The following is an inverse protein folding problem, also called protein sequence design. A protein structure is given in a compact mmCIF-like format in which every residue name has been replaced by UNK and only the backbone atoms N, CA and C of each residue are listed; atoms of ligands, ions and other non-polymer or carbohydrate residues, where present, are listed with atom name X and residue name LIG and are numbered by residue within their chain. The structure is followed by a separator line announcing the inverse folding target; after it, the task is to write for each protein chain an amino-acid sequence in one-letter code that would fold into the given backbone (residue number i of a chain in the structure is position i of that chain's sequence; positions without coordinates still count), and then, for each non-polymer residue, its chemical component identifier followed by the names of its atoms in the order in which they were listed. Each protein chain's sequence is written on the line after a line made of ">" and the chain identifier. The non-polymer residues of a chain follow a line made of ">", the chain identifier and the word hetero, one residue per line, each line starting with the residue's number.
data_IF_465227528998
#
_entry.id   IF_465227528998
#
_cell.length_a   1.000
_cell.length_b   1.000
_cell.length_c   1.000
_cell.angle_alpha   90.00
_cell.angle_beta   90.00
_cell.angle_gamma   90.00
#
_symmetry.space_group_name_H-M   'P 1'
#
loop_
_entity.id
_entity.type
_entity.pdbx_description
1 polymer ?
#
# COMPACT_ATOMS: atom_id res chain seq x y z
N UNK A 1 -23.13 0.35 -14.13
CA UNK A 1 -22.55 0.24 -12.61
C UNK A 1 -22.30 1.23 -11.86
N UNK A 2 -22.13 1.75 -10.56
CA UNK A 2 -22.01 2.68 -9.72
C UNK A 2 -20.64 2.15 -9.43
N UNK A 3 -19.55 3.16 -9.88
CA UNK A 3 -18.46 2.91 -9.35
C UNK A 3 -17.96 3.07 -8.26
N UNK A 4 -17.18 2.69 -7.22
CA UNK A 4 -16.83 2.86 -5.81
C UNK A 4 -16.35 4.58 -6.19
N UNK A 5 -16.46 5.66 -4.68
CA UNK A 5 -15.66 6.17 -4.23
C UNK A 5 -14.28 6.81 -5.44
N UNK A 6 -14.11 7.72 -6.48
CA UNK A 6 -13.62 7.85 -7.22
C UNK A 6 -12.06 8.43 -6.08
N UNK A 7 -12.22 8.79 -5.38
CA UNK A 7 -11.10 9.59 -4.34
C UNK A 7 -10.58 7.81 -3.23
N UNK A 8 -11.61 7.20 -3.07
CA UNK A 8 -11.14 5.82 -2.46
C UNK A 8 -10.55 5.16 -3.42
N UNK A 9 -10.43 5.16 -4.47
CA UNK A 9 -9.84 4.52 -5.72
C UNK A 9 -8.75 4.95 -6.07
N UNK A 10 -8.54 5.95 -6.17
CA UNK A 10 -7.16 6.44 -6.21
C UNK A 10 -5.74 6.48 -5.39
N UNK A 11 -6.97 6.49 -3.73
CA UNK A 11 -5.89 6.45 -3.04
C UNK A 11 -5.38 4.71 -2.91
N UNK A 12 -6.40 3.82 -3.16
CA UNK A 12 -5.70 2.80 -3.61
C UNK A 12 -4.70 2.24 -4.72
N UNK A 13 -5.62 2.87 -5.15
CA UNK A 13 -4.62 2.63 -6.94
C UNK A 13 -3.15 2.84 -6.61
N UNK A 14 -2.93 4.65 -5.75
CA UNK A 14 -1.50 4.82 -5.01
C UNK A 14 -0.94 3.94 -4.42
N UNK A 15 -1.41 3.87 -3.34
CA UNK A 15 -0.49 2.14 -2.04
C UNK A 15 -0.36 1.17 -3.17
N UNK A 16 -1.08 0.39 -4.22
CA UNK A 16 -0.75 -0.58 -4.63
C UNK A 16 0.69 0.04 -5.71
N UNK A 17 0.51 1.17 -6.19
CA UNK A 17 1.80 1.49 -7.07
C UNK A 17 3.05 1.77 -6.32
N UNK A 18 2.79 2.40 -4.85
CA UNK A 18 4.16 2.81 -4.10
C UNK A 18 4.43 0.87 -3.48
N UNK A 19 3.51 0.08 -3.48
CA UNK A 19 3.68 -1.29 -2.75
C UNK A 19 4.62 -2.39 -3.97
N UNK A 20 4.00 -1.78 -5.19
CA UNK A 20 4.77 -2.60 -6.32
C UNK A 20 6.49 -1.77 -6.66
N UNK A 21 6.27 -0.60 -6.75
CA UNK A 21 7.80 -0.06 -6.65
C UNK A 21 8.36 -0.09 -5.33
N UNK A 22 7.76 -0.12 -4.45
CA UNK A 22 8.94 -0.57 -3.19
C UNK A 22 9.61 -1.91 -3.30
N UNK A 23 8.38 -2.88 -4.05
CA UNK A 23 8.97 -4.27 -4.15
C UNK A 23 9.82 -4.59 -5.25
N UNK A 24 10.04 -3.77 -6.38
CA UNK A 24 11.11 -3.56 -7.35
C UNK A 24 12.51 -3.09 -6.83
N UNK A 25 12.41 -2.00 -6.46
CA UNK A 25 13.60 -1.69 -5.53
C UNK A 25 14.21 -2.49 -4.95
N UNK A 26 13.10 -3.64 -3.87
CA UNK A 26 14.15 -4.69 -2.86
C UNK A 26 14.22 -5.83 -3.52
N UNK A 27 14.03 -6.27 -4.60
CA UNK A 27 14.61 -6.58 -5.66
C UNK A 27 15.43 -6.29 -6.97
N UNK A 28 16.22 -5.49 -6.56
CA UNK A 28 17.74 -4.83 -6.72
C UNK A 28 17.52 -4.12 -8.03
N UNK A 29 16.05 -3.14 -8.23
CA UNK A 29 15.41 -2.17 -9.52
C UNK A 29 16.03 -0.79 -9.24
N UNK A 30 17.09 -0.56 -9.57
CA UNK A 30 17.58 0.88 -9.60
C UNK A 30 16.62 2.13 -9.95
N UNK A 31 15.80 2.85 -9.57
CA UNK A 31 14.61 4.07 -10.32
C UNK A 31 15.44 5.24 -10.45
N UNK A 32 16.12 5.77 -11.41
CA UNK A 32 16.37 7.25 -11.39
C UNK A 32 15.49 8.15 -11.59
N UNK A 33 15.27 9.37 -10.95
CA UNK A 33 14.22 10.12 -10.36
C UNK A 33 15.30 11.67 -10.91
N UNK A 34 16.14 11.73 -11.31
CA UNK A 34 16.60 12.81 -12.15
C UNK A 34 18.31 13.04 -10.97
N UNK A 35 17.47 13.47 -10.11
CA UNK A 35 19.18 13.95 -8.81
C UNK A 35 19.18 12.78 -7.73
N UNK A 36 18.49 12.21 -7.59
CA UNK A 36 17.91 10.96 -6.57
C UNK A 36 18.01 9.52 -7.50
N UNK A 37 18.34 8.45 -7.08
CA UNK A 37 18.16 7.48 -7.55
C UNK A 37 17.70 6.50 -6.37
N UNK A 38 16.64 5.81 -6.41
CA UNK A 38 16.12 4.74 -5.61
C UNK A 38 16.82 3.56 -5.29
N UNK A 39 17.57 3.26 -4.52
CA UNK A 39 18.15 2.17 -4.54
C UNK A 39 18.45 1.58 -3.57
N UNK A 40 17.92 0.36 -2.64
CA UNK A 40 17.85 -0.77 -1.52
C UNK A 40 17.36 -1.90 -1.66
N UNK A 41 18.70 -2.90 -2.17
CA UNK A 41 18.46 -4.22 -2.31
C UNK A 41 18.06 -4.72 -0.52
N UNK A 42 17.27 -4.52 -0.21
CA UNK A 42 16.81 -5.14 0.99
C UNK A 42 15.84 -6.67 0.62
N UNK A 43 16.60 -7.52 -0.11
CA UNK A 43 15.92 -8.42 -0.35
C UNK A 43 14.01 -9.40 0.16
N UNK A 44 14.50 -9.34 1.82
CA UNK A 44 13.71 -9.81 2.35
C UNK A 44 12.13 -9.11 2.57
N UNK A 45 12.24 -7.86 2.15
CA UNK A 45 10.53 -7.23 2.30
C UNK A 45 10.20 -7.27 0.66
N UNK A 46 10.93 -7.64 -0.53
CA UNK A 46 10.53 -7.49 -1.65
C UNK A 46 9.70 -8.41 -1.98
N UNK A 47 9.51 -9.83 -1.36
CA UNK A 47 7.88 -10.76 -1.29
C UNK A 47 7.38 -10.44 -0.38
N UNK A 48 7.10 -10.24 0.43
CA UNK A 48 6.13 -9.45 1.38
C UNK A 48 4.92 -8.18 0.82
N UNK A 49 6.33 -7.21 0.28
CA UNK A 49 5.77 -6.07 -0.54
C UNK A 49 4.68 -6.45 -1.45
N UNK A 50 5.06 -7.28 -2.96
CA UNK A 50 4.81 -7.77 -3.48
C UNK A 50 3.52 -8.44 -3.14
N UNK A 51 3.44 -9.94 -2.40
CA UNK A 51 1.99 -10.28 -1.58
C UNK A 51 1.06 -8.90 -1.56
N UNK A 52 1.54 -7.68 -0.79
CA UNK A 52 0.32 -6.86 -0.46
C UNK A 52 0.17 -6.18 -1.60
N UNK A 53 0.75 -5.41 -2.51
CA UNK A 53 0.43 -4.75 -3.64
C UNK A 53 -0.32 -6.15 -4.56
N UNK A 54 0.09 -7.12 -4.68
CA UNK A 54 -1.22 -7.95 -5.13
C UNK A 54 -2.52 -8.26 -4.40
N UNK A 55 -2.80 -8.26 -3.24
CA UNK A 55 -4.27 -8.55 -2.42
C UNK A 55 -4.48 -7.03 -2.66
N UNK A 56 -3.66 -6.05 -3.16
CA UNK A 56 -4.80 -4.41 -3.11
C UNK A 56 -5.48 -3.95 -4.61
N UNK A 57 -4.42 -5.07 -5.54
CA UNK A 57 -4.89 -5.21 -7.14
C UNK A 57 -6.47 -5.70 -6.64
N UNK A 58 -6.38 -7.03 -6.35
CA UNK A 58 -7.61 -7.46 -6.06
C UNK A 58 -9.06 -6.69 -5.34
N UNK A 59 -8.27 -6.10 -4.10
CA UNK A 59 -9.37 -4.94 -3.46
C UNK A 59 -9.83 -3.45 -4.42
N UNK A 60 -8.76 -3.26 -5.42
CA UNK A 60 -8.96 -2.15 -6.28
C UNK A 60 -9.78 -2.32 -7.24
N UNK A 61 -9.53 -3.69 -7.51
CA UNK A 61 -10.56 -4.35 -8.71
C UNK A 61 -11.94 -4.59 -8.34
N UNK A 62 -12.34 -4.90 -6.77
CA UNK A 62 -13.57 -5.49 -6.10
C UNK A 62 -13.71 -3.67 -5.78
N UNK A 63 -13.26 -2.67 -5.39
CA UNK A 63 -14.11 -1.21 -5.42
C UNK A 63 -14.47 -1.01 -6.51
N UNK A 64 -14.25 -0.80 -7.99
CA UNK A 64 -14.61 -0.37 -9.31
C UNK A 64 -15.42 -1.48 -9.93
N UNK A 65 -15.51 -2.33 -9.05
CA UNK A 65 -16.81 -3.70 -9.63
C UNK A 65 -18.06 -3.74 -8.98
N UNK A 66 -17.93 -2.63 -7.42
CA UNK A 66 -18.74 -2.26 -6.21
C UNK A 66 -18.78 -3.51 -5.72
N UNK A 67 -17.80 -3.80 -5.18
CA UNK A 67 -17.36 -4.84 -4.13
C UNK A 67 -16.52 -4.10 -2.83
N UNK A 68 -17.37 -3.39 -2.34
CA UNK A 68 -16.63 -2.23 -1.14
C UNK A 68 -16.28 -3.48 0.01
N UNK A 69 -16.18 -4.34 0.50
CA UNK A 69 -16.03 -5.22 1.46
C UNK A 69 -14.33 -5.37 1.26
N UNK A 70 -14.39 -5.95 0.02
CA UNK A 70 -13.22 -6.58 -0.81
C UNK A 70 -11.81 -5.28 -0.14
N UNK A 71 -12.66 -4.00 -1.26
CA UNK A 71 -11.89 -3.16 -1.07
C UNK A 71 -11.17 -2.81 0.61
N UNK A 72 -12.16 -3.14 1.50
CA UNK A 72 -11.87 -3.05 2.91
C UNK A 72 -11.05 -3.91 3.34
N UNK A 73 -11.35 -4.87 3.41
CA UNK A 73 -10.59 -6.00 3.93
C UNK A 73 -9.15 -6.22 3.47
N UNK A 74 -8.97 -5.90 1.95
CA UNK A 74 -7.27 -5.81 0.86
C UNK A 74 -6.57 -4.55 1.90
N UNK A 75 -7.30 -3.06 1.97
CA UNK A 75 -6.53 -2.39 2.90
C UNK A 75 -6.33 -2.36 4.50
N UNK A 76 -7.59 -3.81 5.16
CA UNK A 76 -6.89 -3.58 6.17
C UNK A 76 -5.98 -4.57 6.13
N UNK A 77 -6.01 -5.95 5.46
CA UNK A 77 -4.87 -6.86 5.18
C UNK A 77 -3.32 -6.47 4.67
N UNK A 78 -2.93 -4.92 3.87
CA UNK A 78 -2.22 -4.11 3.47
C UNK A 78 -1.94 -3.50 5.17
N UNK A 79 -2.84 -3.22 5.61
CA UNK A 79 -2.22 -1.89 6.83
C UNK A 79 -1.61 -2.81 7.43
N UNK A 80 -2.10 -4.01 8.41
CA UNK A 80 -1.39 -5.04 8.86
C UNK A 80 -0.08 -5.49 8.85
N UNK A 81 -0.15 -5.74 7.48
CA UNK A 81 1.53 -6.30 6.78
C UNK A 81 2.58 -4.92 6.39
N UNK A 82 2.19 -3.54 6.38
CA UNK A 82 2.48 -2.64 6.61
C UNK A 82 2.61 -2.29 8.35
N UNK A 83 2.17 -2.15 9.15
CA UNK A 83 2.58 -2.74 10.48
C UNK A 83 4.01 -3.26 10.77
N UNK A 84 3.89 -4.50 10.26
CA UNK A 84 4.49 -5.75 10.83
C UNK A 84 6.07 -5.28 10.55
N UNK A 85 6.53 -5.12 8.94
CA UNK A 85 6.92 -4.48 8.27
C UNK A 85 7.52 -3.37 8.98
N UNK A 86 7.20 -2.34 9.36
CA UNK A 86 7.35 -0.55 9.65
C UNK A 86 7.53 -1.64 11.53
N UNK A 87 7.08 -2.66 12.37
CA UNK A 87 7.66 -3.28 13.35
C UNK A 87 9.44 -3.71 13.48
N UNK A 88 9.52 -4.20 12.18
CA UNK A 88 11.11 -4.67 12.23
C UNK A 88 12.08 -4.25 11.88
N UNK A 89 11.73 -3.19 10.64
CA UNK A 89 12.58 -1.46 10.89
C UNK A 89 12.50 -0.99 11.74
N UNK A 90 11.91 -0.59 12.98
CA UNK A 90 12.12 0.14 13.84
C UNK A 90 12.87 -1.36 14.82
N UNK A 91 12.95 -2.60 15.00
CA UNK A 91 14.16 -3.28 15.73
C UNK A 91 15.37 -3.28 15.10
N UNK A 92 15.50 -3.05 13.89
CA UNK A 92 16.39 -3.44 13.30
C UNK A 92 17.33 -1.97 13.78
N UNK A 93 18.78 -2.12 14.61
CA UNK A 93 19.91 -1.50 14.20
C UNK A 93 20.22 -0.33 13.03
N UNK A 94 20.22 -0.87 12.61
CA UNK A 94 20.39 -0.01 11.04
C UNK A 94 20.10 1.01 11.24
N UNK A 95 20.47 2.49 10.29
CA UNK A 95 19.77 4.03 9.79
C UNK A 95 19.22 3.76 8.59
N UNK A 96 18.20 3.60 8.93
CA UNK A 96 16.59 3.21 8.11
C UNK A 96 15.77 4.24 8.26
N UNK A 97 16.08 5.23 7.96
CA UNK A 97 14.87 6.44 8.04
C UNK A 97 14.43 6.69 6.74
N UNK A 98 14.61 6.52 5.54
CA UNK A 98 13.96 5.82 4.42
C UNK A 98 13.05 4.90 4.39
N UNK A 99 13.03 3.78 5.13
CA UNK A 99 12.39 2.75 5.77
C UNK A 99 11.49 3.39 6.41
N UNK A 100 11.75 3.94 6.99
CA UNK A 100 10.40 4.05 8.17
C UNK A 100 9.53 5.02 7.32
N UNK A 101 10.23 6.33 7.06
CA UNK A 101 9.37 7.24 6.42
C UNK A 101 8.29 6.66 5.13
N UNK A 102 8.81 5.68 4.45
CA UNK A 102 8.10 4.43 3.49
C UNK A 102 6.67 4.39 4.14
N UNK A 103 7.18 3.07 5.33
CA UNK A 103 6.17 2.56 6.15
C UNK A 103 4.92 3.25 6.59
N UNK A 104 5.80 4.33 7.12
CA UNK A 104 4.56 5.89 8.07
C UNK A 104 3.87 6.24 6.66
N UNK A 105 4.37 6.82 5.73
CA UNK A 105 3.74 7.20 4.64
C UNK A 105 2.75 6.80 4.07
N UNK A 106 2.69 5.30 3.64
CA UNK A 106 1.80 4.03 3.00
C UNK A 106 0.78 4.04 4.45
N UNK A 107 1.16 3.66 5.80
CA UNK A 107 -0.11 3.08 6.58
C UNK A 107 -0.73 4.40 6.96
N UNK A 108 -0.17 6.14 6.63
CA UNK A 108 -1.38 6.92 6.45
C UNK A 108 -2.52 6.75 6.01
N UNK A 109 -1.96 6.65 4.55
CA UNK A 109 -2.98 6.48 3.05
C UNK A 109 -3.56 5.42 3.68
N UNK A 110 -3.21 4.08 4.25
CA UNK A 110 -4.23 3.04 4.39
C UNK A 110 -5.38 3.38 5.32
N UNK A 111 -4.69 4.10 6.80
CA UNK A 111 -5.72 4.65 7.89
C UNK A 111 -6.50 5.36 6.81
N UNK A 112 -6.38 6.65 6.24
CA UNK A 112 -7.24 7.12 5.84
C UNK A 112 -8.31 6.46 4.58
N UNK A 113 -7.86 5.86 3.93
CA UNK A 113 -8.47 5.22 3.21
C UNK A 113 -9.40 4.02 4.13
N UNK A 114 -9.10 3.11 5.16
CA UNK A 114 -10.18 2.44 5.73
C UNK A 114 -10.58 3.59 6.50
N UNK A 115 -10.61 4.39 6.72
CA UNK A 115 -11.75 5.49 7.57
C UNK A 115 -12.64 5.76 6.61
N UNK A 116 -12.30 5.95 5.15
CA UNK A 116 -13.19 6.62 4.13
C UNK A 116 -13.98 5.32 4.01
N UNK A 117 -13.67 4.21 3.41
CA UNK A 117 -14.36 2.69 3.33
C UNK A 117 -15.35 2.53 4.50
N UNK A 118 -15.48 2.92 5.92
CA UNK A 118 -16.36 2.72 6.80
C UNK A 118 -17.41 3.31 7.29
N UNK A 119 -17.38 4.53 6.00
CA UNK A 119 -18.56 5.21 6.52
C UNK A 119 -20.01 5.04 5.45
N UNK A 120 -20.75 5.10 6.08
CA UNK A 120 -22.11 4.95 4.74
C UNK A 120 -21.69 5.28 3.51
N UNK A 121 -21.57 6.16 3.12
CA UNK A 121 -21.59 6.29 1.74
C UNK A 121 -20.34 5.48 0.96
N UNK A 122 -19.68 4.95 1.31
CA UNK A 122 -18.42 3.65 0.60
C UNK A 122 -19.60 2.57 0.55
N UNK A 123 -20.49 2.30 1.48
CA UNK A 123 -21.19 1.12 1.46
C UNK A 123 -22.77 1.20 0.68
N UNK A 124 -23.35 2.15 0.09
CA UNK A 124 -24.08 3.10 -0.48
C UNK A 124 -23.93 3.14 -2.01
N UNK A 125 -22.42 3.25 -2.47
CA UNK A 125 -22.53 3.12 -4.02
C UNK A 125 -21.90 2.20 -4.34
N UNK A 126 -22.27 0.99 -3.91
CA UNK A 126 -22.00 -0.54 -4.23
C UNK A 126 -23.29 -0.99 -4.38
#
# INVERSE_FOLDING_TARGET
>A
MKVGSPFVALLMAVATLTFIVASAVHFGTSIPLGVVTLDDPFHDAAIPEAIIAGVMVVGLIGLLAGVWWLALVTTLFSAAGTILGLSIVLSSAAGRSGDIAYHVSVLAVLVVTIGLLVTPRARVHT
#
